data_IF_048790065736
#
_entry.id   IF_048790065736
#
_cell.length_a   1.000
_cell.length_b   1.000
_cell.length_c   1.000
_cell.angle_alpha   90.00
_cell.angle_beta   90.00
_cell.angle_gamma   90.00
#
_symmetry.space_group_name_H-M   'P 1'
#
loop_
_entity.id
_entity.type
_entity.pdbx_description
1 polymer ?
#
# COMPACT_ATOMS: atom_id res chain seq x y z
N UNK A 1 -19.43 42.42 76.42
CA UNK A 1 -19.62 42.41 75.37
C UNK A 1 -19.50 41.30 74.17
N UNK A 2 -20.21 40.59 74.13
CA UNK A 2 -19.61 39.28 73.28
C UNK A 2 -20.18 39.53 71.68
N UNK A 3 -18.96 38.86 71.36
CA UNK A 3 -20.05 38.38 69.66
C UNK A 3 -19.02 37.48 69.20
N UNK A 4 -19.26 36.15 68.96
CA UNK A 4 -19.26 34.77 68.11
C UNK A 4 -20.00 34.99 66.96
N UNK A 5 -19.10 34.37 66.09
CA UNK A 5 -19.38 34.01 64.70
C UNK A 5 -19.05 32.65 64.27
N UNK A 6 -19.99 31.98 63.97
CA UNK A 6 -19.73 31.11 63.89
C UNK A 6 -19.51 30.18 62.28
N UNK A 7 -19.02 29.31 62.09
CA UNK A 7 -18.27 28.65 60.95
C UNK A 7 -19.71 28.04 60.24
N UNK A 8 -19.35 28.14 58.80
CA UNK A 8 -20.50 27.71 57.69
C UNK A 8 -19.54 27.09 56.45
N UNK A 9 -19.95 25.66 56.65
CA UNK A 9 -19.28 24.70 55.54
C UNK A 9 -20.29 25.12 54.30
N UNK A 10 -19.80 25.82 53.27
CA UNK A 10 -19.91 25.56 51.76
C UNK A 10 -19.00 25.86 50.38
N UNK A 11 -17.97 24.69 50.57
CA UNK A 11 -16.52 24.91 49.01
C UNK A 11 -17.00 23.85 48.73
N UNK A 12 -17.46 22.76 49.05
CA UNK A 12 -17.57 21.01 48.28
C UNK A 12 -18.33 21.04 46.84
N UNK A 13 -19.41 21.35 47.12
CA UNK A 13 -20.23 21.21 45.60
C UNK A 13 -19.92 21.72 44.33
N UNK A 14 -19.17 23.04 44.19
CA UNK A 14 -19.25 23.43 43.24
C UNK A 14 -17.19 22.87 42.41
N UNK A 15 -16.86 22.03 43.01
CA UNK A 15 -15.67 21.23 42.45
C UNK A 15 -16.03 19.89 41.33
N UNK A 16 -17.22 19.82 41.87
CA UNK A 16 -17.33 17.77 41.62
C UNK A 16 -18.43 18.10 39.76
N UNK A 17 -18.76 19.28 39.66
CA UNK A 17 -19.43 19.78 38.19
C UNK A 17 -18.13 19.84 37.17
N UNK A 18 -16.96 20.12 37.38
CA UNK A 18 -16.26 20.79 36.56
C UNK A 18 -14.86 19.19 36.22
N UNK A 19 -15.02 18.47 37.52
CA UNK A 19 -14.00 17.44 37.57
C UNK A 19 -14.90 16.48 36.75
N UNK A 20 -16.04 16.33 36.65
CA UNK A 20 -17.26 15.15 35.93
C UNK A 20 -17.25 15.51 34.78
N UNK A 21 -17.14 17.06 34.53
CA UNK A 21 -17.60 17.30 32.86
C UNK A 21 -16.03 16.90 32.01
N UNK A 22 -14.65 17.59 32.49
CA UNK A 22 -13.61 17.12 32.39
C UNK A 22 -12.55 15.98 32.16
N UNK A 23 -13.71 14.87 33.16
CA UNK A 23 -13.27 13.43 33.15
C UNK A 23 -14.41 12.76 31.60
N UNK A 24 -15.34 13.12 31.80
CA UNK A 24 -16.10 12.79 30.58
C UNK A 24 -15.76 13.04 29.25
N UNK A 25 -15.09 14.23 29.36
CA UNK A 25 -14.40 14.69 28.03
C UNK A 25 -13.13 13.82 27.85
N UNK A 26 -12.72 13.31 28.74
CA UNK A 26 -10.81 12.71 28.64
C UNK A 26 -11.59 11.40 28.22
N UNK A 27 -12.64 10.68 28.63
CA UNK A 27 -12.58 9.13 28.51
C UNK A 27 -13.69 9.75 27.00
N UNK A 28 -14.16 10.25 26.82
CA UNK A 28 -14.75 10.38 25.04
C UNK A 28 -13.29 10.14 24.64
N UNK A 29 -12.40 11.27 24.54
CA UNK A 29 -11.44 11.27 23.59
C UNK A 29 -10.95 9.62 23.79
N UNK A 30 -10.51 9.22 24.87
CA UNK A 30 -9.68 7.57 24.64
C UNK A 30 -10.84 6.64 23.74
N UNK A 31 -11.85 6.73 24.53
CA UNK A 31 -13.02 5.79 23.72
C UNK A 31 -13.14 6.06 22.50
N UNK A 32 -12.96 7.48 21.68
CA UNK A 32 -12.77 7.55 20.43
C UNK A 32 -11.21 7.25 19.72
N UNK A 33 -10.31 7.49 20.59
CA UNK A 33 -8.90 7.21 20.13
C UNK A 33 -8.97 5.28 19.94
N UNK A 34 -9.73 4.53 20.84
CA UNK A 34 -9.44 3.44 20.89
C UNK A 34 -10.61 2.67 19.94
N UNK A 35 -11.48 3.30 19.39
CA UNK A 35 -12.22 3.19 17.97
C UNK A 35 -11.55 3.16 17.45
N UNK A 36 -10.96 4.29 16.93
CA UNK A 36 -10.22 5.04 15.68
C UNK A 36 -8.80 3.78 15.27
N UNK A 37 -8.61 3.42 16.41
CA UNK A 37 -7.33 2.64 16.55
C UNK A 37 -7.55 0.81 16.03
N UNK A 38 -9.13 0.65 16.48
CA UNK A 38 -9.30 -0.64 16.26
C UNK A 38 -9.91 -0.70 14.98
N UNK A 39 -10.74 -0.05 14.01
CA UNK A 39 -11.22 0.14 12.83
C UNK A 39 -9.86 0.38 11.83
N UNK A 40 -9.36 1.20 12.34
CA UNK A 40 -7.81 0.85 11.66
C UNK A 40 -6.84 -0.03 11.27
N UNK A 41 -6.60 -0.86 12.82
CA UNK A 41 -6.20 -1.89 12.79
C UNK A 41 -7.13 -3.54 12.61
N UNK A 42 -8.38 -3.19 12.27
CA UNK A 42 -9.67 -4.23 11.66
C UNK A 42 -9.20 -3.77 10.09
N UNK A 43 -8.83 -2.74 9.75
CA UNK A 43 -8.74 -2.74 7.93
C UNK A 43 -7.42 -3.37 7.47
N UNK A 44 -6.52 -3.22 8.60
CA UNK A 44 -4.81 -3.51 8.32
C UNK A 44 -5.21 -5.10 8.72
N UNK A 45 -5.94 -5.74 9.29
CA UNK A 45 -6.14 -6.93 9.64
C UNK A 45 -6.66 -8.04 8.59
N UNK A 46 -7.93 -7.29 7.76
CA UNK A 46 -8.73 -7.51 6.65
C UNK A 46 -7.83 -7.67 5.72
N UNK A 47 -7.19 -6.63 5.65
CA UNK A 47 -6.30 -6.21 4.39
C UNK A 47 -4.93 -7.46 4.03
N UNK A 48 -4.56 -8.16 5.59
CA UNK A 48 -3.66 -9.23 6.11
C UNK A 48 -3.96 -10.22 5.58
N UNK A 49 -4.99 -10.59 5.51
CA UNK A 49 -6.17 -12.22 6.12
C UNK A 49 -6.03 -13.09 4.48
N UNK A 50 -5.59 -11.88 3.46
CA UNK A 50 -5.31 -13.03 2.04
C UNK A 50 -3.81 -12.16 1.94
N UNK A 51 -2.90 -11.78 2.58
CA UNK A 51 -1.16 -11.65 2.14
C UNK A 51 -0.78 -12.51 2.27
N UNK A 52 -0.10 -13.36 0.76
CA UNK A 52 0.76 -14.23 0.77
C UNK A 52 2.45 -13.34 1.67
N UNK A 53 3.34 -14.89 1.91
CA UNK A 53 4.48 -14.41 3.09
C UNK A 53 5.05 -13.30 2.39
N UNK A 54 5.64 -11.66 2.88
CA UNK A 54 6.88 -10.83 2.35
C UNK A 54 7.65 -11.15 1.79
N UNK A 55 8.06 -12.39 2.12
CA UNK A 55 10.02 -12.95 1.85
C UNK A 55 9.43 -13.94 0.51
N UNK A 56 8.55 -14.05 0.27
CA UNK A 56 8.21 -15.25 -1.23
C UNK A 56 8.02 -13.72 -2.69
N UNK A 57 8.96 -14.52 -3.79
CA UNK A 57 8.22 -13.89 -4.55
C UNK A 57 7.15 -13.50 -4.71
N UNK A 58 6.28 -14.33 -5.13
CA UNK A 58 4.54 -14.39 -5.36
C UNK A 58 3.74 -13.05 -3.98
N UNK A 59 4.53 -13.39 -2.92
CA UNK A 59 4.05 -11.98 -2.09
C UNK A 59 4.52 -10.81 -2.16
N UNK A 60 5.87 -10.68 -2.60
CA UNK A 60 6.25 -9.65 -3.38
C UNK A 60 5.77 -8.79 -4.42
N UNK A 61 5.29 -9.99 -5.56
CA UNK A 61 4.41 -9.24 -6.63
C UNK A 61 2.98 -8.78 -6.03
N UNK A 62 2.01 -9.54 -5.21
CA UNK A 62 0.78 -9.60 -4.66
C UNK A 62 0.69 -8.01 -4.39
N UNK A 63 1.88 -7.87 -3.37
CA UNK A 63 1.94 -6.24 -2.83
C UNK A 63 2.26 -5.12 -3.70
N UNK A 64 3.02 -5.42 -4.25
CA UNK A 64 3.35 -4.42 -5.73
C UNK A 64 2.12 -4.27 -6.65
N UNK A 65 1.25 -5.58 -6.59
CA UNK A 65 -0.25 -4.91 -7.83
C UNK A 65 -1.13 -4.25 -6.94
N UNK A 66 -1.15 -4.69 -5.42
CA UNK A 66 -2.26 -3.96 -4.79
C UNK A 66 -1.22 -2.32 -4.38
N UNK A 67 -0.69 -2.14 -4.53
CA UNK A 67 0.09 -0.77 -4.20
C UNK A 67 -0.16 -0.35 -5.48
N UNK A 68 -0.31 -0.77 -6.76
CA UNK A 68 -0.53 0.17 -8.25
C UNK A 68 -2.02 0.34 -8.28
N UNK A 69 -2.98 -0.41 -7.58
CA UNK A 69 -4.17 -0.78 -7.74
C UNK A 69 -4.79 0.31 -6.48
N UNK A 70 -4.00 0.57 -5.62
CA UNK A 70 -4.16 1.58 -4.67
C UNK A 70 -3.98 2.89 -4.98
N UNK A 71 -2.98 3.40 -5.86
CA UNK A 71 -2.45 4.65 -6.26
C UNK A 71 -0.91 5.10 -5.93
N UNK A 72 -0.33 3.92 -4.61
CA UNK A 72 0.41 3.90 -3.55
C UNK A 72 1.82 3.89 -5.03
N UNK A 73 1.90 4.82 -5.60
CA UNK A 73 2.91 4.43 -6.77
C UNK A 73 4.15 4.32 -6.32
N UNK A 74 4.87 5.60 -5.20
CA UNK A 74 6.09 5.27 -4.66
C UNK A 74 6.28 4.30 -3.53
N UNK A 75 5.31 3.75 -3.40
CA UNK A 75 5.34 1.94 -2.72
C UNK A 75 5.72 1.32 -4.03
N UNK A 76 4.94 0.96 -4.50
CA UNK A 76 4.94 0.41 -6.26
C UNK A 76 6.28 0.27 -6.51
N UNK A 77 6.71 1.51 -6.97
CA UNK A 77 8.88 1.64 -7.09
C UNK A 77 8.96 1.16 -5.73
N UNK A 78 9.30 1.50 -5.05
CA UNK A 78 10.18 0.49 -4.11
C UNK A 78 10.35 -0.72 -4.15
N UNK A 79 9.27 -1.71 -5.03
CA UNK A 79 9.80 -2.98 -5.48
C UNK A 79 10.27 -3.64 -6.55
N UNK A 80 11.16 -2.27 -7.18
CA UNK A 80 11.83 -2.74 -8.33
C UNK A 80 12.85 -2.86 -7.89
N UNK A 81 13.89 -3.54 -9.07
CA UNK A 81 15.48 -3.42 -8.85
C UNK A 81 16.12 -2.45 -8.65
N UNK A 82 17.06 -2.14 -8.15
CA UNK A 82 17.79 -0.88 -7.98
C UNK A 82 18.75 -0.26 -9.74
N UNK A 83 18.46 -1.15 -10.83
CA UNK A 83 18.73 -1.40 -11.98
C UNK A 83 17.49 -0.54 -12.69
N UNK A 84 16.23 -1.17 -12.41
CA UNK A 84 14.92 -0.43 -12.90
C UNK A 84 14.56 0.77 -12.58
N UNK A 85 15.29 1.11 -11.49
CA UNK A 85 15.11 2.73 -10.62
C UNK A 85 15.78 3.56 -11.33
N UNK A 86 16.81 3.10 -11.40
CA UNK A 86 18.45 3.98 -11.71
C UNK A 86 17.78 4.40 -13.59
N UNK A 87 17.44 3.66 -13.98
CA UNK A 87 16.78 3.65 -15.68
C UNK A 87 15.18 4.42 -16.00
N UNK A 88 14.51 4.27 -14.97
CA UNK A 88 13.22 4.90 -15.12
C UNK A 88 13.07 5.73 -13.73
N UNK A 89 12.68 7.16 -13.54
CA UNK A 89 12.73 7.64 -12.61
C UNK A 89 11.11 7.48 -12.46
N UNK A 90 10.93 8.08 -10.52
CA UNK A 90 9.32 8.07 -10.40
C UNK A 90 8.33 8.53 -10.59
N UNK A 91 8.88 9.63 -11.66
CA UNK A 91 8.04 10.23 -12.36
C UNK A 91 7.54 9.51 -13.62
N UNK A 92 8.57 9.24 -14.22
CA UNK A 92 7.95 8.21 -15.63
C UNK A 92 7.37 6.96 -15.34
N UNK A 93 7.68 6.03 -13.93
CA UNK A 93 6.62 5.21 -13.21
C UNK A 93 5.59 5.29 -13.20
N UNK A 94 5.10 6.38 -12.80
CA UNK A 94 4.05 7.33 -11.95
C UNK A 94 2.80 7.55 -13.27
N UNK A 95 3.74 8.22 -13.98
CA UNK A 95 2.87 8.97 -15.61
C UNK A 95 2.56 7.22 -16.33
N UNK A 96 3.58 6.26 -16.34
CA UNK A 96 2.96 5.10 -17.29
C UNK A 96 2.26 4.14 -16.80
N UNK A 97 2.66 3.87 -15.07
CA UNK A 97 1.55 2.84 -14.43
C UNK A 97 0.32 3.94 -14.01
N UNK A 98 0.16 4.89 -13.99
CA UNK A 98 -1.19 5.50 -13.66
C UNK A 98 -2.75 5.29 -14.48
N UNK A 99 -1.82 5.23 -16.18
CA UNK A 99 -2.41 5.50 -16.90
C UNK A 99 -2.88 3.65 -17.17
N UNK A 100 -1.73 3.07 -16.74
CA UNK A 100 -2.23 0.96 -16.88
C UNK A 100 -3.09 0.51 -15.67
N UNK A 101 -3.00 1.70 -14.51
CA UNK A 101 -4.11 1.23 -13.58
C UNK A 101 -5.39 0.70 -13.95
N UNK A 102 -5.92 1.97 -14.88
CA UNK A 102 -7.38 1.59 -15.45
C UNK A 102 -7.68 0.68 -16.05
N UNK A 103 -6.30 -0.12 -16.49
CA UNK A 103 -6.77 -0.92 -17.55
C UNK A 103 -6.93 -2.64 -16.78
N UNK A 104 -6.31 -2.39 -15.62
CA UNK A 104 -6.68 -3.47 -14.38
C UNK A 104 -7.78 -3.27 -13.50
N UNK A 105 -8.35 -2.12 -13.48
CA UNK A 105 -9.92 -2.05 -13.05
C UNK A 105 -10.89 -2.58 -13.29
N UNK A 106 -10.29 -3.04 -15.20
CA UNK A 106 -11.69 -3.53 -15.61
C UNK A 106 -11.66 -5.13 -15.26
N UNK A 107 -10.84 -6.03 -14.61
CA UNK A 107 -11.04 -7.20 -14.59
C UNK A 107 -9.94 -8.11 -13.07
N UNK A 108 -10.19 -9.29 -12.85
CA UNK A 108 -9.33 -9.75 -12.11
C UNK A 108 -8.48 -10.21 -12.78
N UNK A 109 -7.45 -10.32 -11.43
CA UNK A 109 -5.90 -10.66 -11.06
C UNK A 109 -5.89 -11.76 -10.22
N UNK A 110 -5.43 -12.92 -10.68
CA UNK A 110 -4.51 -14.03 -9.61
C UNK A 110 -3.24 -14.37 -9.48
N UNK A 111 -2.69 -14.66 -9.03
CA UNK A 111 -1.56 -15.34 -8.98
C UNK A 111 -1.70 -16.68 -9.27
N UNK A 112 -0.44 -17.16 -10.43
CA UNK A 112 -0.55 -17.89 -11.38
C UNK A 112 0.42 -19.16 -10.40
N UNK A 113 1.18 -19.55 -11.46
CA UNK A 113 2.45 -20.37 -11.44
C UNK A 113 3.57 -19.47 -10.81
N UNK A 114 4.42 -20.34 -9.70
CA UNK A 114 5.77 -19.57 -9.50
C UNK A 114 7.06 -20.98 -9.72
N UNK A 115 7.94 -19.72 -10.27
CA UNK A 115 9.21 -20.75 -10.86
C UNK A 115 10.66 -20.03 -9.65
N UNK A 116 11.45 -20.69 -9.20
CA UNK A 116 12.45 -19.90 -8.24
C UNK A 116 13.56 -20.92 -8.87
N UNK A 117 14.47 -20.37 -8.92
CA UNK A 117 15.95 -21.02 -9.36
C UNK A 117 16.86 -19.79 -8.65
N UNK A 118 17.44 -19.90 -7.73
CA UNK A 118 18.26 -19.25 -6.85
C UNK A 118 18.08 -17.75 -6.55
N UNK A 119 18.49 -16.84 -7.03
CA UNK A 119 18.63 -15.69 -6.85
C UNK A 119 17.11 -15.51 -8.00
N UNK A 120 16.89 -15.82 -8.72
CA UNK A 120 16.11 -15.38 -9.64
C UNK A 120 14.57 -16.21 -9.15
N UNK A 121 13.45 -15.56 -10.20
CA UNK A 121 12.46 -16.13 -9.66
C UNK A 121 11.37 -15.55 -10.88
N UNK A 122 10.37 -16.43 -11.21
CA UNK A 122 9.17 -16.04 -12.37
C UNK A 122 7.77 -15.97 -11.79
N UNK A 123 6.83 -15.14 -11.48
CA UNK A 123 5.46 -15.50 -10.72
C UNK A 123 4.72 -14.77 -12.33
N UNK A 124 3.85 -16.04 -12.19
CA UNK A 124 2.51 -15.61 -13.86
C UNK A 124 1.70 -15.39 -13.13
N UNK A 125 1.29 -13.96 -13.75
CA UNK A 125 -0.22 -13.59 -12.79
C UNK A 125 -1.10 -13.19 -13.92
N UNK A 126 -2.28 -14.24 -13.64
CA UNK A 126 -3.67 -14.54 -14.66
C UNK A 126 -4.38 -13.09 -14.47
N UNK A 127 -4.24 -12.27 -15.75
CA UNK A 127 -5.45 -11.76 -16.19
C UNK A 127 -6.65 -12.33 -16.51
N UNK A 128 -8.13 -11.92 -16.07
CA UNK A 128 -9.40 -12.28 -16.28
C UNK A 128 -10.26 -11.18 -16.68
N UNK A 129 -10.98 -11.27 -17.95
CA UNK A 129 -11.94 -9.49 -18.09
C UNK A 129 -12.94 -10.46 -18.92
N UNK A 130 -13.89 -9.93 -18.65
CA UNK A 130 -15.53 -10.84 -18.64
C UNK A 130 -15.62 -9.45 -20.16
N UNK A 131 -15.82 -9.85 -21.45
CA UNK A 131 -16.17 -9.58 -22.51
C UNK A 131 -18.16 -9.48 -22.51
N UNK A 132 -18.60 -9.34 -23.64
CA UNK A 132 -19.79 -9.62 -24.14
C UNK A 132 -20.31 -10.70 -24.53
N UNK A 133 -19.52 -11.25 -25.04
CA UNK A 133 -19.43 -12.43 -25.22
C UNK A 133 -18.47 -13.83 -25.50
N UNK A 134 -17.43 -13.44 -24.52
CA UNK A 134 -16.63 -14.32 -24.28
C UNK A 134 -15.32 -13.70 -22.97
N UNK A 135 -15.22 -14.67 -22.18
CA UNK A 135 -13.65 -14.09 -21.44
C UNK A 135 -12.59 -13.85 -21.56
N UNK A 136 -12.03 -13.11 -21.44
CA UNK A 136 -10.48 -12.91 -22.23
C UNK A 136 -9.39 -13.55 -21.21
N UNK A 137 -8.74 -14.14 -20.93
CA UNK A 137 -7.65 -14.50 -19.64
C UNK A 137 -6.62 -14.71 -20.40
N UNK A 138 -5.19 -13.89 -20.04
CA UNK A 138 -3.90 -14.00 -20.39
C UNK A 138 -2.95 -14.28 -19.04
N UNK A 139 -1.76 -14.56 -19.40
CA UNK A 139 -0.82 -14.52 -18.04
C UNK A 139 0.42 -13.91 -18.49
N UNK A 140 0.81 -12.92 -17.55
CA UNK A 140 2.16 -11.97 -17.97
C UNK A 140 3.21 -12.52 -16.73
N UNK A 141 4.19 -12.99 -17.06
CA UNK A 141 5.24 -12.98 -16.31
C UNK A 141 6.09 -11.86 -15.71
N UNK A 142 6.06 -11.94 -14.19
CA UNK A 142 6.93 -10.77 -13.38
C UNK A 142 7.92 -11.95 -13.26
N UNK A 143 9.41 -11.09 -13.27
CA UNK A 143 10.71 -11.60 -13.55
C UNK A 143 11.17 -10.97 -11.78
N UNK A 144 11.72 -11.86 -10.85
CA UNK A 144 12.47 -11.17 -9.79
C UNK A 144 13.96 -11.62 -9.32
N UNK A 145 14.55 -10.80 -8.75
CA UNK A 145 15.77 -11.08 -8.46
C UNK A 145 16.01 -10.52 -7.37
N UNK A 146 17.02 -11.82 -6.39
CA UNK A 146 17.02 -11.05 -4.85
C UNK A 146 18.57 -9.82 -5.25
N UNK A 147 17.59 -8.94 -4.53
CA UNK A 147 18.76 -7.86 -4.11
C UNK A 147 18.69 -7.87 -2.60
N UNK A 148 19.66 -7.54 -1.85
CA UNK A 148 19.87 -7.58 -0.55
C UNK A 148 19.17 -8.22 0.25
N UNK A 149 18.80 -9.54 -0.20
CA UNK A 149 18.18 -10.71 0.75
C UNK A 149 16.65 -11.01 0.31
N UNK A 150 16.15 -9.14 -0.71
CA UNK A 150 14.89 -8.96 -0.51
C UNK A 150 14.75 -9.06 -2.46
N UNK A 151 13.80 -9.69 -2.60
CA UNK A 151 12.77 -10.10 -3.80
C UNK A 151 12.57 -8.38 -4.77
N UNK A 152 13.08 -8.70 -5.72
CA UNK A 152 12.67 -7.09 -6.32
C UNK A 152 12.52 -7.40 -7.92
N UNK A 153 11.17 -6.84 -8.07
CA UNK A 153 10.86 -7.20 -9.49
C UNK A 153 11.55 -6.42 -10.67
N UNK A 154 11.56 -6.92 -11.85
CA UNK A 154 12.54 -6.50 -13.03
C UNK A 154 11.71 -5.80 -13.80
N UNK A 155 11.27 -4.55 -13.97
CA UNK A 155 10.33 -3.93 -14.49
C UNK A 155 11.15 -3.14 -15.94
N UNK A 156 12.12 -3.14 -16.32
CA UNK A 156 12.54 -3.20 -17.43
C UNK A 156 12.10 -3.54 -18.58
N UNK A 157 12.42 -2.68 -20.14
CA UNK A 157 11.78 -3.16 -21.01
C UNK A 157 12.06 -4.31 -21.78
N UNK A 158 13.87 -4.57 -21.83
CA UNK A 158 14.49 -5.12 -22.27
C UNK A 158 14.38 -6.67 -21.56
N UNK A 159 14.12 -6.92 -20.49
CA UNK A 159 13.65 -7.93 -19.95
C UNK A 159 12.49 -8.98 -20.66
N UNK A 160 12.41 -9.29 -21.95
CA UNK A 160 11.34 -10.18 -22.45
C UNK A 160 11.25 -11.30 -22.13
N UNK A 161 10.01 -11.49 -22.02
CA UNK A 161 8.28 -11.20 -22.02
C UNK A 161 7.95 -10.45 -21.14
N UNK A 162 8.58 -9.95 -20.17
CA UNK A 162 8.12 -9.52 -18.73
C UNK A 162 7.65 -8.47 -19.26
N UNK A 163 6.46 -7.82 -17.40
CA UNK A 163 6.19 -6.90 -17.72
C UNK A 163 6.53 -5.44 -18.06
N UNK A 164 6.37 -4.59 -18.94
CA UNK A 164 7.11 -3.40 -19.01
C UNK A 164 6.29 -2.32 -17.87
N UNK A 165 6.93 -2.42 -16.93
CA UNK A 165 6.30 -1.12 -16.20
C UNK A 165 7.47 0.23 -16.38
N UNK A 166 8.20 -0.08 -16.96
CA UNK A 166 9.81 1.51 -16.80
C UNK A 166 10.18 1.01 -18.48
N UNK A 167 8.86 1.95 -18.99
CA UNK A 167 9.92 1.98 -20.22
C UNK A 167 10.83 2.91 -20.24
N UNK A 168 11.40 3.34 -21.60
CA UNK A 168 12.71 3.67 -21.09
C UNK A 168 12.54 5.69 -21.32
N UNK A 169 12.92 6.44 -20.56
CA UNK A 169 12.94 7.69 -20.66
C UNK A 169 12.45 8.13 -21.87
N UNK A 170 12.64 9.77 -21.93
CA UNK A 170 12.39 10.45 -23.73
C UNK A 170 13.64 10.08 -23.81
N UNK A 171 13.81 9.74 -25.65
CA UNK A 171 15.30 9.98 -25.81
C UNK A 171 15.86 11.12 -26.21
N UNK A 172 16.95 11.28 -25.15
CA UNK A 172 17.39 12.46 -25.47
C UNK A 172 17.30 13.71 -26.95
N UNK A 173 16.01 14.36 -26.42
CA UNK A 173 16.02 15.15 -27.78
C UNK A 173 17.18 15.75 -28.36
N UNK A 174 17.44 15.01 -30.09
CA UNK A 174 18.49 15.44 -30.70
C UNK A 174 18.45 16.71 -30.74
N UNK A 175 19.81 17.48 -30.09
CA UNK A 175 19.79 18.57 -30.18
C UNK A 175 20.43 18.87 -32.11
N UNK A 176 18.78 19.78 -32.52
CA UNK A 176 19.24 19.50 -33.41
C UNK A 176 20.55 20.66 -33.95
N UNK A 177 21.48 20.64 -34.41
CA UNK A 177 22.74 21.60 -35.31
C UNK A 177 22.13 22.97 -35.55
#
# INVERSE_FOLDING_TARGET
>A
MYITIAGGPRQRALREGFLSRLWLIGIGAIFAALLGAGVGLAITLERSRGLLPPDRPEGVVQRFLMAVEDGRFEEAYAYLTSESQSRCSLQDFTAFTSTRRFAYDQGSLSLGRVEVSGDEATVWVRHESDGPFETYAYEEPFRLTREGGQWRINAHFEFRPGPYWCPPGPLPTATRP
#
